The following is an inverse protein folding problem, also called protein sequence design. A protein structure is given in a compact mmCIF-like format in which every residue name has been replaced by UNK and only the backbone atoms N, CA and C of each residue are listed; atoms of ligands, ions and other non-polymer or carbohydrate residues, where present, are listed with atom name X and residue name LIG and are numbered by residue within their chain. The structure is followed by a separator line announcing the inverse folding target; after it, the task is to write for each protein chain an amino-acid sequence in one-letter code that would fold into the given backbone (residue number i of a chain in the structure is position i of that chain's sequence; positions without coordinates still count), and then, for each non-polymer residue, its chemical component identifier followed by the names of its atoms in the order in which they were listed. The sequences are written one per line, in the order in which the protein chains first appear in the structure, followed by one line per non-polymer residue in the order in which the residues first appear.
data_IF_017541464149
#
_entry.id   IF_017541464149
#
_cell.length_a   1.000
_cell.length_b   1.000
_cell.length_c   1.000
_cell.angle_alpha   90.00
_cell.angle_beta   90.00
_cell.angle_gamma   90.00
#
_symmetry.space_group_name_H-M   'P 1'
#
loop_
_entity.id
_entity.type
_entity.pdbx_description
1 polymer ?
#
# COMPACT_ATOMS: atom_id res chain seq x y z
N UNK A 1 12.98 -30.46 -13.98
CA UNK A 1 14.25 -30.72 -12.78
C UNK A 1 13.64 -28.59 -12.92
N UNK A 2 13.16 -28.56 -11.89
CA UNK A 2 12.80 -27.11 -10.99
C UNK A 2 12.33 -26.00 -11.49
N UNK A 3 10.83 -26.01 -10.93
CA UNK A 3 10.09 -24.44 -11.17
C UNK A 3 9.25 -24.95 -9.82
N UNK A 4 9.78 -24.85 -8.76
CA UNK A 4 8.83 -24.69 -7.47
C UNK A 4 9.60 -23.81 -6.38
N UNK A 5 9.71 -22.36 -7.72
CA UNK A 5 10.53 -21.50 -7.38
C UNK A 5 9.50 -19.78 -7.46
N UNK A 6 8.03 -20.04 -7.28
CA UNK A 6 7.60 -18.96 -7.74
C UNK A 6 6.36 -18.95 -6.24
N UNK A 7 6.60 -19.60 -5.46
CA UNK A 7 5.37 -19.11 -4.43
C UNK A 7 6.28 -19.06 -3.00
N UNK A 8 6.63 -18.80 -3.10
CA UNK A 8 8.10 -18.50 -1.64
C UNK A 8 8.54 -17.41 -2.09
N UNK A 9 8.49 -16.43 -2.95
CA UNK A 9 9.22 -15.30 -2.97
C UNK A 9 7.43 -14.08 -3.01
N UNK A 10 6.54 -14.71 -2.18
CA UNK A 10 5.48 -13.79 -2.12
C UNK A 10 5.51 -13.21 -1.07
N UNK A 11 5.46 -14.37 -0.07
CA UNK A 11 5.18 -13.84 1.48
C UNK A 11 6.19 -13.34 1.74
N UNK A 12 7.81 -12.87 1.11
CA UNK A 12 8.73 -12.13 1.89
C UNK A 12 8.41 -10.59 1.99
N UNK A 13 7.81 -10.50 1.00
CA UNK A 13 7.67 -8.60 0.28
C UNK A 13 6.75 -7.94 1.18
N UNK A 14 5.54 -8.87 1.92
CA UNK A 14 4.30 -8.31 2.57
C UNK A 14 4.81 -7.23 3.64
N UNK A 15 5.88 -7.82 4.04
CA UNK A 15 5.78 -7.12 5.48
C UNK A 15 7.01 -6.06 5.73
N UNK A 16 7.75 -5.96 4.64
CA UNK A 16 9.09 -5.07 4.54
C UNK A 16 8.17 -3.36 4.48
N UNK A 17 7.05 -3.16 3.91
CA UNK A 17 6.68 -2.00 3.06
C UNK A 17 5.79 -1.55 4.19
N UNK A 18 4.84 -1.97 5.15
CA UNK A 18 4.25 -1.96 5.68
C UNK A 18 4.90 -0.76 6.86
N UNK A 19 6.29 -0.03 6.73
CA UNK A 19 6.64 0.57 7.64
C UNK A 19 6.39 1.96 7.23
N UNK A 20 6.37 2.46 6.03
CA UNK A 20 7.10 3.83 5.31
C UNK A 20 5.36 5.06 5.28
N UNK A 21 4.46 4.16 5.39
CA UNK A 21 3.09 4.78 5.29
C UNK A 21 2.27 5.62 6.54
N UNK A 22 3.06 5.18 7.71
CA UNK A 22 2.14 6.02 9.30
C UNK A 22 3.45 7.03 10.10
N UNK A 23 4.09 7.98 9.19
CA UNK A 23 4.11 9.27 9.15
C UNK A 23 3.70 10.53 8.20
N UNK A 24 2.89 10.90 9.08
CA UNK A 24 2.23 12.07 8.49
C UNK A 24 1.79 13.16 9.85
N UNK A 25 2.08 13.27 10.28
CA UNK A 25 1.84 14.64 11.08
C UNK A 25 2.71 14.94 12.00
N UNK A 26 4.11 15.90 11.46
CA UNK A 26 4.76 17.32 12.50
C UNK A 26 5.32 17.95 11.31
N UNK A 27 5.40 18.97 11.47
CA UNK A 27 6.51 19.71 10.89
C UNK A 27 7.07 20.55 11.56
N UNK A 28 8.65 20.43 11.81
CA UNK A 28 9.44 21.09 11.46
C UNK A 28 11.37 20.95 11.55
N UNK A 29 11.33 21.82 10.42
CA UNK A 29 13.26 22.55 10.34
C UNK A 29 14.27 21.54 10.50
N UNK A 30 14.94 21.42 9.46
CA UNK A 30 16.44 21.70 9.04
C UNK A 30 17.33 20.28 9.54
N UNK A 31 18.12 19.97 8.85
CA UNK A 31 19.43 19.10 8.97
C UNK A 31 20.24 19.46 9.79
N UNK A 32 21.21 18.42 11.17
CA UNK A 32 22.27 18.64 11.77
C UNK A 32 22.92 16.71 11.69
N UNK A 33 23.97 16.62 10.76
CA UNK A 33 24.83 16.08 11.07
C UNK A 33 25.76 15.80 11.75
N UNK A 34 25.82 15.24 12.92
CA UNK A 34 27.39 15.38 13.13
C UNK A 34 27.37 13.40 13.96
N UNK A 35 28.54 13.17 13.38
CA UNK A 35 29.52 11.93 13.60
C UNK A 35 29.87 11.72 14.99
N UNK A 36 29.95 10.29 15.41
CA UNK A 36 31.21 9.86 16.29
C UNK A 36 31.09 9.70 17.58
N UNK A 37 31.07 8.02 17.65
CA UNK A 37 30.62 7.43 19.02
C UNK A 37 31.90 7.98 20.07
N UNK A 38 32.57 6.52 21.29
CA UNK A 38 31.46 6.02 22.05
C UNK A 38 32.04 6.24 23.51
N UNK A 39 31.29 5.71 24.64
CA UNK A 39 31.99 5.21 26.03
C UNK A 39 32.40 6.22 26.91
N UNK A 40 32.07 6.72 27.78
CA UNK A 40 32.57 6.39 29.32
C UNK A 40 31.78 6.63 30.49
N UNK A 41 31.71 6.10 31.67
CA UNK A 41 31.47 6.24 32.97
C UNK A 41 30.27 6.40 33.78
N UNK A 42 30.56 5.35 35.14
CA UNK A 42 29.48 5.23 36.42
C UNK A 42 30.11 6.23 37.02
N UNK A 43 28.70 6.85 37.62
CA UNK A 43 29.10 7.07 39.30
C UNK A 43 27.93 7.55 39.99
N UNK A 44 27.20 7.42 40.89
CA UNK A 44 25.96 7.56 41.79
C UNK A 44 25.90 9.13 42.28
N UNK A 45 24.79 9.99 42.48
CA UNK A 45 24.48 10.15 43.41
C UNK A 45 23.01 10.09 44.50
N UNK A 46 22.87 9.69 45.37
CA UNK A 46 21.84 9.32 46.10
C UNK A 46 21.48 10.22 46.90
N UNK A 47 20.06 10.79 46.69
CA UNK A 47 19.46 11.71 47.67
C UNK A 47 17.44 11.45 47.23
N UNK A 48 17.18 10.81 48.15
CA UNK A 48 16.68 11.64 49.13
C UNK A 48 15.77 12.39 49.18
N UNK A 49 14.39 12.96 48.79
CA UNK A 49 13.53 13.96 49.63
C UNK A 49 11.60 13.32 49.03
N UNK A 50 11.45 12.98 49.91
CA UNK A 50 9.55 12.86 49.46
C UNK A 50 9.34 14.61 50.42
N UNK A 51 8.43 14.98 50.12
CA UNK A 51 7.04 14.99 51.00
C UNK A 51 5.79 15.01 50.39
N UNK A 52 4.71 14.24 50.50
CA UNK A 52 3.27 14.68 51.24
C UNK A 52 2.56 15.78 50.35
N UNK A 53 1.55 15.06 49.67
CA UNK A 53 -0.21 15.63 50.11
C UNK A 53 -0.58 17.04 50.01
N UNK A 54 -1.23 17.12 49.25
CA UNK A 54 -2.94 17.83 49.39
C UNK A 54 -3.86 18.58 47.94
N UNK A 55 -4.87 17.78 48.31
CA UNK A 55 -6.15 18.24 48.15
C UNK A 55 -6.64 18.76 46.63
N UNK A 56 -7.58 18.35 46.03
CA UNK A 56 -8.89 18.91 45.29
C UNK A 56 -8.64 19.74 44.59
N UNK A 57 -9.56 19.65 43.27
CA UNK A 57 -10.00 20.67 42.08
C UNK A 57 -11.05 19.68 41.54
N UNK A 58 -11.73 19.53 42.02
CA UNK A 58 -13.33 19.55 40.85
C UNK A 58 -12.84 19.93 39.43
N UNK A 59 -12.59 19.69 38.83
CA UNK A 59 -12.46 19.29 37.02
C UNK A 59 -13.13 18.40 36.79
N UNK A 60 -14.84 18.74 35.92
CA UNK A 60 -15.30 17.70 35.61
C UNK A 60 -14.79 17.70 34.26
N UNK A 61 -13.89 17.35 34.12
CA UNK A 61 -13.35 17.05 32.76
C UNK A 61 -14.46 15.26 32.46
N UNK A 62 -15.11 15.81 31.21
CA UNK A 62 -16.01 14.86 30.65
C UNK A 62 -15.00 13.82 29.67
N UNK A 63 -14.11 12.69 30.47
CA UNK A 63 -13.43 12.11 29.51
C UNK A 63 -14.31 11.53 28.97
N UNK A 64 -14.38 11.85 27.29
CA UNK A 64 -15.16 10.98 26.31
C UNK A 64 -14.35 9.64 26.44
N UNK A 65 -15.02 9.00 26.95
CA UNK A 65 -14.51 7.51 26.56
C UNK A 65 -13.84 7.11 25.01
N UNK A 66 -12.52 7.39 24.96
CA UNK A 66 -11.51 6.48 24.11
C UNK A 66 -12.05 5.50 23.32
N UNK A 67 -13.20 5.78 22.57
CA UNK A 67 -13.56 4.09 21.87
C UNK A 67 -12.80 3.19 21.36
N UNK A 68 -12.33 2.23 22.02
CA UNK A 68 -11.13 1.39 21.81
C UNK A 68 -11.60 0.95 19.91
N UNK A 69 -11.06 1.54 18.99
CA UNK A 69 -11.60 0.95 18.10
C UNK A 69 -11.21 -0.72 17.95
N UNK A 70 -12.88 -1.54 17.48
CA UNK A 70 -12.10 -2.91 17.80
C UNK A 70 -11.13 -3.04 16.10
N UNK A 71 -10.18 -4.13 16.61
CA UNK A 71 -9.21 -4.27 15.49
C UNK A 71 -10.19 -4.90 14.19
N UNK A 72 -10.18 -3.67 13.31
CA UNK A 72 -10.63 -3.79 12.35
C UNK A 72 -9.79 -4.86 11.46
N UNK A 73 -10.48 -6.31 10.79
CA UNK A 73 -10.65 -7.36 10.46
C UNK A 73 -9.12 -6.83 8.87
N UNK A 74 -8.14 -6.60 8.89
CA UNK A 74 -7.15 -6.62 7.56
C UNK A 74 -7.92 -7.57 6.53
N UNK A 75 -8.29 -6.32 5.26
CA UNK A 75 -8.75 -7.07 4.44
C UNK A 75 -7.56 -7.98 3.68
N UNK A 76 -7.76 -9.47 2.93
CA UNK A 76 -6.35 -10.22 2.31
C UNK A 76 -7.37 -10.21 0.88
N UNK A 77 -6.30 -10.17 -0.30
CA UNK A 77 -6.63 -9.74 -1.46
C UNK A 77 -6.21 -11.48 -1.66
N UNK A 78 -7.41 -11.77 -1.74
CA UNK A 78 -7.46 -13.33 -2.03
C UNK A 78 -7.36 -13.27 -3.69
N UNK A 79 -6.78 -14.72 -4.04
CA UNK A 79 -5.96 -14.86 -5.46
C UNK A 79 -7.27 -13.97 -6.71
N UNK A 80 -8.47 -14.91 -6.40
CA UNK A 80 -9.87 -14.78 -7.14
C UNK A 80 -10.03 -12.94 -7.50
N UNK A 81 -9.83 -12.41 -6.04
CA UNK A 81 -10.13 -10.74 -6.32
C UNK A 81 -9.01 -10.37 -7.20
N UNK A 82 -7.59 -10.84 -6.28
CA UNK A 82 -6.54 -10.11 -6.86
C UNK A 82 -6.57 -10.29 -8.84
N UNK A 83 -6.85 -11.38 -9.08
CA UNK A 83 -6.83 -11.69 -10.89
C UNK A 83 -7.41 -11.27 -11.21
N UNK A 84 -9.48 -10.36 -10.72
CA UNK A 84 -10.07 -9.85 -10.88
C UNK A 84 -9.12 -8.51 -11.57
N UNK A 85 -9.00 -8.02 -10.17
CA UNK A 85 -8.32 -6.69 -10.07
C UNK A 85 -6.93 -6.38 -11.43
N UNK A 86 -5.89 -7.49 -11.80
CA UNK A 86 -4.57 -7.33 -12.19
C UNK A 86 -5.46 -7.65 -14.12
N UNK A 87 -6.49 -8.19 -14.41
CA UNK A 87 -7.42 -8.15 -15.20
C UNK A 87 -7.74 -6.74 -15.39
N UNK A 88 -7.92 -6.38 -14.57
CA UNK A 88 -8.99 -4.75 -14.71
C UNK A 88 -7.97 -3.60 -15.15
N UNK A 89 -7.00 -3.66 -14.68
CA UNK A 89 -5.73 -3.12 -14.68
C UNK A 89 -5.20 -2.79 -16.05
N UNK A 90 -5.41 -4.48 -16.33
CA UNK A 90 -4.77 -4.56 -17.67
C UNK A 90 -5.66 -4.08 -18.96
N UNK A 91 -7.23 -4.00 -18.66
CA UNK A 91 -7.85 -3.16 -20.16
C UNK A 91 -7.99 -2.22 -19.78
N UNK A 92 -8.20 -2.29 -18.79
CA UNK A 92 -8.33 -0.12 -18.69
C UNK A 92 -6.80 0.60 -18.82
N UNK A 93 -5.81 -0.24 -18.72
CA UNK A 93 -4.36 0.73 -19.42
C UNK A 93 -3.73 0.88 -17.69
N UNK A 94 -2.36 0.26 -17.87
CA UNK A 94 -1.82 0.52 -16.34
C UNK A 94 -1.44 2.00 -16.55
N UNK A 95 -0.97 2.55 -17.33
CA UNK A 95 -1.01 4.44 -17.74
C UNK A 95 -2.07 4.85 -16.67
N UNK A 96 -3.16 4.79 -17.53
CA UNK A 96 -4.42 5.64 -17.33
C UNK A 96 -5.24 5.23 -16.39
N UNK A 97 -5.29 4.23 -15.50
CA UNK A 97 -6.01 3.51 -14.66
C UNK A 97 -6.15 4.27 -13.30
N UNK A 98 -7.34 4.89 -12.84
CA UNK A 98 -7.48 5.03 -11.43
C UNK A 98 -8.25 4.37 -10.34
N UNK A 99 -7.93 4.79 -9.35
CA UNK A 99 -9.07 3.78 -7.78
C UNK A 99 -10.15 3.92 -8.44
N UNK A 100 -10.66 4.89 -8.67
CA UNK A 100 -12.29 5.48 -8.63
C UNK A 100 -12.90 4.39 -10.06
N UNK A 101 -12.25 4.26 -10.98
CA UNK A 101 -12.50 3.33 -12.03
C UNK A 101 -12.60 1.79 -11.56
N UNK A 102 -11.65 1.43 -11.07
CA UNK A 102 -11.26 0.23 -10.70
C UNK A 102 -12.14 -0.37 -9.22
N UNK A 103 -12.80 0.61 -8.99
CA UNK A 103 -14.04 0.62 -7.75
C UNK A 103 -15.10 0.52 -8.42
N UNK A 104 -15.43 0.98 -9.25
CA UNK A 104 -16.99 0.64 -9.85
C UNK A 104 -17.13 -0.96 -10.20
N UNK A 105 -16.01 -1.58 -10.39
CA UNK A 105 -16.00 -2.87 -10.60
C UNK A 105 -16.04 -3.87 -9.70
N UNK A 106 -14.87 -3.57 -8.80
CA UNK A 106 -14.14 -4.34 -7.55
C UNK A 106 -15.16 -4.29 -6.18
N UNK A 107 -15.82 -3.15 -5.96
CA UNK A 107 -16.73 -2.62 -4.53
C UNK A 107 -18.19 -4.01 -4.49
N UNK A 108 -18.34 -4.63 -5.28
CA UNK A 108 -19.09 -5.84 -4.69
C UNK A 108 -18.27 -6.65 -4.21
N UNK A 109 -17.20 -6.96 -4.27
CA UNK A 109 -16.21 -7.87 -3.43
C UNK A 109 -15.97 -7.35 -1.66
N UNK A 110 -16.61 -6.14 -1.61
CA UNK A 110 -16.51 -5.56 0.02
C UNK A 110 -15.35 -4.51 -0.13
N UNK A 111 -14.74 -4.27 -1.33
CA UNK A 111 -13.48 -3.38 -1.26
C UNK A 111 -14.15 -1.75 -0.84
N UNK A 112 -13.14 -1.29 -0.47
CA UNK A 112 -13.23 0.36 0.05
C UNK A 112 -12.31 1.05 -1.19
N UNK A 113 -12.11 1.92 -1.97
CA UNK A 113 -11.28 3.13 -2.69
C UNK A 113 -10.23 3.05 -2.12
N UNK A 114 -10.08 3.21 -0.72
CA UNK A 114 -8.94 3.63 -0.40
C UNK A 114 -7.35 2.12 -0.78
N UNK A 115 -8.60 0.64 -0.13
CA UNK A 115 -7.99 -0.59 -0.34
C UNK A 115 -7.51 -0.42 -1.97
N UNK A 116 -8.33 -0.54 -2.81
CA UNK A 116 -7.97 -0.59 -3.76
C UNK A 116 -6.51 0.69 -4.21
N UNK A 117 -6.76 1.92 -3.86
CA UNK A 117 -5.67 2.64 -4.25
C UNK A 117 -4.44 2.12 -3.89
N UNK A 118 -4.20 1.97 -2.54
CA UNK A 118 -3.22 1.39 -1.80
C UNK A 118 -2.31 0.09 -2.70
N UNK A 119 -3.56 -0.98 -3.36
CA UNK A 119 -3.27 -2.10 -3.76
C UNK A 119 -2.97 -1.68 -4.95
N UNK A 120 -3.44 -0.83 -6.02
CA UNK A 120 -2.84 -0.20 -7.06
C UNK A 120 -1.56 0.48 -7.00
N UNK A 121 -1.15 1.44 -6.13
CA UNK A 121 0.14 1.97 -5.85
C UNK A 121 1.35 0.74 -5.84
N UNK A 122 1.16 -0.10 -4.88
CA UNK A 122 1.62 -1.55 -4.57
C UNK A 122 2.38 -2.17 -6.05
N UNK A 123 1.19 -2.40 -7.15
CA UNK A 123 1.25 -2.47 -8.12
C UNK A 123 1.67 -1.95 -9.49
N UNK A 124 1.44 -0.96 -9.00
CA UNK A 124 2.58 0.14 -9.96
C UNK A 124 4.26 0.12 -9.65
N UNK A 125 4.40 0.37 -8.28
CA UNK A 125 6.14 -0.11 -7.83
C UNK A 125 6.72 -1.20 -8.35
N UNK A 126 5.62 -2.50 -8.09
CA UNK A 126 6.12 -3.84 -8.61
C UNK A 126 6.32 -4.00 -9.81
N UNK A 127 5.34 -3.20 -11.13
CA UNK A 127 5.95 -2.91 -12.36
C UNK A 127 7.06 -1.79 -12.82
N UNK A 128 7.33 -0.72 -12.20
CA UNK A 128 8.41 -0.15 -11.90
C UNK A 128 9.75 -0.97 -11.90
N UNK A 129 9.73 -1.98 -10.47
CA UNK A 129 10.77 -2.74 -10.23
C UNK A 129 10.86 -3.77 -11.31
N UNK A 130 10.62 -4.67 -11.69
CA UNK A 130 10.38 -5.24 -13.27
C UNK A 130 11.12 -5.05 -13.81
N UNK A 131 10.27 -4.06 -14.81
CA UNK A 131 10.83 -3.06 -16.28
C UNK A 131 12.02 -1.56 -15.65
N UNK A 132 12.44 -2.04 -14.22
CA UNK A 132 13.78 -0.83 -13.95
C UNK A 132 13.37 0.59 -14.70
N UNK A 133 12.32 0.98 -14.15
CA UNK A 133 11.75 2.60 -14.95
C UNK A 133 12.15 3.23 -13.74
N UNK A 134 12.40 4.62 -14.31
CA UNK A 134 12.88 5.61 -13.39
C UNK A 134 11.57 6.41 -12.64
N UNK A 135 10.38 6.59 -13.18
CA UNK A 135 9.48 7.18 -12.99
C UNK A 135 7.91 6.37 -13.44
N UNK A 136 6.71 6.84 -13.13
CA UNK A 136 5.73 6.89 -13.80
C UNK A 136 5.65 6.92 -14.62
N UNK A 137 5.88 8.35 -15.18
CA UNK A 137 5.52 8.60 -16.88
C UNK A 137 6.04 8.09 -17.77
N UNK A 138 7.34 6.85 -17.49
CA UNK A 138 7.50 5.62 -18.49
C UNK A 138 7.01 4.32 -18.58
N UNK A 139 5.37 4.15 -18.06
CA UNK A 139 4.90 3.24 -17.91
C UNK A 139 3.94 3.43 -19.56
N UNK A 140 4.11 2.09 -19.85
CA UNK A 140 3.33 1.83 -20.95
C UNK A 140 1.98 1.00 -21.01
N UNK A 141 0.88 1.20 -21.21
CA UNK A 141 0.09 -0.34 -21.36
C UNK A 141 0.03 -1.31 -21.60
N UNK A 142 0.78 -1.94 -21.94
CA UNK A 142 1.52 -3.44 -21.79
C UNK A 142 2.12 -3.89 -21.09
N UNK A 143 2.89 -3.30 -20.47
CA UNK A 143 3.47 -3.41 -18.97
C UNK A 143 2.43 -4.27 -18.18
N UNK A 144 3.01 -5.40 -17.80
CA UNK A 144 2.42 -6.55 -16.66
C UNK A 144 3.33 -6.87 -16.00
N UNK A 145 3.14 -7.25 -14.47
CA UNK A 145 3.49 -7.91 -13.64
C UNK A 145 3.45 -9.29 -13.58
N UNK A 146 1.97 -9.83 -13.89
CA UNK A 146 1.42 -11.29 -14.10
C UNK A 146 1.21 -11.64 -15.28
N UNK A 147 1.51 -12.98 -15.38
CA UNK A 147 1.78 -13.78 -17.11
C UNK A 147 0.26 -13.82 -17.50
N UNK A 148 -0.54 -14.01 -16.88
CA UNK A 148 -2.27 -14.40 -16.90
C UNK A 148 -3.30 -12.69 -17.75
N UNK A 149 -1.76 -11.77 -17.41
CA UNK A 149 -2.23 -10.80 -18.30
C UNK A 149 -1.66 -10.14 -19.32
N UNK A 150 -0.94 -10.96 -20.14
CA UNK A 150 0.01 -10.81 -21.15
C UNK A 150 -0.71 -10.76 -22.52
N UNK A 151 -1.58 -11.53 -22.49
CA UNK A 151 -2.72 -11.19 -24.23
C UNK A 151 -3.64 -9.78 -24.00
N UNK A 152 -4.13 -9.37 -23.08
CA UNK A 152 -5.03 -8.12 -22.80
C UNK A 152 -3.74 -6.84 -22.79
N UNK A 153 -2.70 -7.11 -22.15
CA UNK A 153 -1.62 -6.24 -22.35
C UNK A 153 -0.97 -5.97 -23.97
N UNK A 154 -0.79 -7.20 -24.55
CA UNK A 154 -0.17 -7.68 -25.70
C UNK A 154 -0.83 -6.51 -27.10
N UNK A 155 -2.38 -6.57 -26.69
CA UNK A 155 -3.25 -5.38 -27.45
C UNK A 155 -3.29 -4.15 -27.72
N UNK A 156 -2.64 -3.50 -26.31
CA UNK A 156 -2.17 -2.11 -26.50
C UNK A 156 -1.06 -1.93 -27.21
N UNK A 157 -0.04 -2.68 -27.31
CA UNK A 157 1.16 -2.52 -28.70
C UNK A 157 0.61 -2.40 -30.05
N UNK A 158 -0.95 -2.79 -30.83
CA UNK A 158 -1.59 -2.82 -31.64
C UNK A 158 -1.51 -1.44 -32.25
N UNK A 159 -1.09 -1.28 -33.41
CA UNK A 159 -1.65 0.57 -34.29
C UNK A 159 -2.84 1.07 -34.29
N UNK A 160 -3.23 1.81 -33.54
CA UNK A 160 -4.84 2.14 -34.18
C UNK A 160 -5.60 1.48 -32.98
N UNK A 161 -4.77 0.48 -31.60
CA UNK A 161 -6.11 0.12 -30.72
C UNK A 161 -6.02 1.53 -29.53
N UNK A 162 -7.08 2.00 -29.39
CA UNK A 162 -7.73 3.13 -28.61
C UNK A 162 -8.32 2.43 -27.29
N UNK A 163 -8.12 1.29 -26.85
CA UNK A 163 -8.38 0.82 -25.32
C UNK A 163 -10.29 -0.29 -25.87
N UNK A 164 -10.14 -0.30 -24.72
CA UNK A 164 -11.49 -1.16 -24.54
C UNK A 164 -12.74 -0.85 -24.42
N UNK A 165 -13.65 -1.39 -25.13
CA UNK A 165 -15.36 -1.05 -24.83
C UNK A 165 -15.73 -0.90 -23.32
N UNK A 166 -16.91 -0.62 -23.02
CA UNK A 166 -17.09 -1.07 -21.58
C UNK A 166 -17.67 -2.36 -21.52
N UNK A 167 -18.14 -2.66 -22.40
CA UNK A 167 -19.01 -4.09 -22.76
C UNK A 167 -17.38 -5.34 -22.89
N UNK A 168 -16.32 -4.72 -23.54
CA UNK A 168 -15.63 -5.66 -23.63
C UNK A 168 -15.34 -5.83 -22.24
N UNK A 169 -14.56 -4.63 -21.66
CA UNK A 169 -14.13 -4.74 -20.29
C UNK A 169 -15.36 -5.97 -19.47
N UNK A 170 -16.27 -5.62 -19.33
CA UNK A 170 -17.10 -6.79 -18.23
C UNK A 170 -16.77 -8.16 -18.78
N UNK A 171 -16.98 -8.36 -19.91
CA UNK A 171 -16.67 -9.50 -20.61
C UNK A 171 -15.17 -10.32 -19.86
N UNK A 172 -14.15 -9.27 -20.44
CA UNK A 172 -12.65 -9.97 -20.55
C UNK A 172 -13.05 -9.88 -18.45
N UNK A 173 -13.01 -9.03 -17.77
CA UNK A 173 -13.00 -9.08 -16.52
C UNK A 173 -14.03 -10.23 -15.67
N UNK A 174 -15.35 -10.59 -16.77
CA UNK A 174 -15.95 -12.11 -16.17
C UNK A 174 -17.19 -11.17 -14.93
N UNK A 175 -17.45 -9.96 -15.48
CA UNK A 175 -18.75 -9.65 -14.83
C UNK A 175 -19.89 -9.49 -15.35
#
# INVERSE_FOLDING_TARGET
MSLLIQDALFEEFDDEFNIFNNSSSASTSAPIILLNSPLIHKQSIQSSIQPQNNNNSQSSTVLKPKKRKSPSKKFVWAPETHFKFVRLVAVLGLKTVKPKQLFCYLSQFGLSCEQIGSHLQKYKLKIQCIYQLMGFEEFENWMHAEEYASEICQKWAEKGFNGYTVEEIRRIAGM
#
